data_IF_447558881234
#
_entry.id   IF_447558881234
#
_cell.length_a   1.000
_cell.length_b   1.000
_cell.length_c   1.000
_cell.angle_alpha   90.00
_cell.angle_beta   90.00
_cell.angle_gamma   90.00
#
_symmetry.space_group_name_H-M   'P 1'
#
loop_
_entity.id
_entity.type
_entity.pdbx_description
1 polymer ?
#
# COMPACT_ATOMS: atom_id res chain seq x y z
N UNK A 1 3.93 -26.99 -7.73
CA UNK A 1 2.26 -26.08 -7.48
C UNK A 1 2.77 -24.79 -8.19
N UNK A 2 1.80 -25.30 -9.15
CA UNK A 2 1.23 -23.64 -9.94
C UNK A 2 0.46 -22.79 -9.09
N UNK A 3 1.68 -22.29 -8.29
CA UNK A 3 0.59 -20.69 -7.47
C UNK A 3 -0.25 -20.02 -8.12
N UNK A 4 -1.29 -19.93 -8.41
CA UNK A 4 -2.40 -18.84 -8.81
C UNK A 4 -2.24 -17.19 -8.61
N UNK A 5 -2.52 -16.18 -9.46
CA UNK A 5 -2.33 -14.94 -9.56
C UNK A 5 -2.98 -14.81 -8.09
N UNK A 6 -4.46 -15.46 -8.10
CA UNK A 6 -4.92 -14.86 -6.78
C UNK A 6 -4.57 -15.29 -5.48
N UNK A 7 -3.88 -16.33 -5.92
CA UNK A 7 -2.96 -17.07 -4.53
C UNK A 7 -1.96 -15.84 -3.65
N UNK A 8 -1.40 -15.72 -4.80
CA UNK A 8 -0.12 -14.48 -4.53
C UNK A 8 -0.59 -13.18 -4.12
N UNK A 9 -2.03 -13.02 -4.66
CA UNK A 9 -2.17 -11.86 -4.12
C UNK A 9 -2.94 -11.82 -2.65
N UNK A 10 -3.60 -12.93 -2.02
CA UNK A 10 -3.49 -13.14 -1.11
C UNK A 10 -2.35 -13.17 -0.25
N UNK A 11 -1.55 -13.52 -0.27
CA UNK A 11 -0.41 -14.07 0.22
C UNK A 11 0.33 -12.00 0.30
N UNK A 12 -0.17 -11.41 -0.70
CA UNK A 12 0.48 -10.20 -0.39
C UNK A 12 0.10 -9.24 0.33
N UNK A 13 -1.13 -9.41 0.19
CA UNK A 13 -2.19 -8.97 1.40
C UNK A 13 -2.02 -9.03 2.52
N UNK A 14 -2.00 -10.36 2.93
CA UNK A 14 -2.10 -10.69 4.43
C UNK A 14 -0.58 -9.86 4.42
N UNK A 15 0.24 -10.13 3.62
CA UNK A 15 1.76 -9.39 4.12
C UNK A 15 1.43 -8.12 4.69
N UNK A 16 1.10 -6.96 3.39
CA UNK A 16 0.08 -5.92 3.76
C UNK A 16 -0.36 -5.13 5.18
N UNK A 17 -1.11 -6.12 5.74
CA UNK A 17 -2.12 -5.76 6.64
C UNK A 17 -1.34 -6.04 7.86
N UNK A 18 -0.40 -7.35 7.85
CA UNK A 18 0.70 -7.61 8.64
C UNK A 18 1.82 -6.32 9.13
N UNK A 19 2.30 -5.80 7.96
CA UNK A 19 2.87 -4.59 8.25
C UNK A 19 2.27 -3.28 8.25
N UNK A 20 0.87 -2.93 7.99
CA UNK A 20 -0.28 -2.10 8.39
C UNK A 20 0.16 -1.91 9.61
N UNK A 21 -0.42 -3.26 10.29
CA UNK A 21 -0.28 -3.38 12.05
C UNK A 21 1.46 -2.98 12.70
N UNK A 22 2.00 -3.39 11.96
CA UNK A 22 3.69 -3.15 12.17
C UNK A 22 3.70 -1.53 12.52
N UNK A 23 3.07 -0.95 11.72
CA UNK A 23 3.03 0.76 11.31
C UNK A 23 4.37 1.41 10.00
N UNK A 24 4.65 -0.35 9.74
CA UNK A 24 5.46 -0.11 8.39
C UNK A 24 4.38 0.33 7.19
N UNK A 25 4.01 1.70 7.48
CA UNK A 25 3.04 1.84 6.14
C UNK A 25 3.71 2.08 4.89
N UNK A 26 4.74 2.55 4.68
CA UNK A 26 5.56 2.74 3.39
C UNK A 26 5.59 1.39 2.61
N UNK A 27 5.73 0.24 3.29
CA UNK A 27 5.86 -1.33 2.68
C UNK A 27 4.42 -1.16 2.48
N UNK A 28 3.60 -1.51 3.67
CA UNK A 28 2.03 -2.05 3.45
C UNK A 28 1.55 -0.98 2.55
N UNK A 29 1.93 0.30 2.05
CA UNK A 29 1.19 0.94 0.48
C UNK A 29 1.64 0.10 -0.58
N UNK A 30 2.83 -0.47 -0.67
CA UNK A 30 3.33 -1.12 -1.68
C UNK A 30 2.91 -2.17 -1.55
N UNK A 31 2.59 -2.91 -1.17
CA UNK A 31 2.05 -4.24 -1.16
C UNK A 31 0.52 -4.18 -1.08
N UNK A 32 -0.45 -3.17 -0.61
CA UNK A 32 -1.51 -3.46 -0.72
C UNK A 32 -1.98 -2.84 -2.67
N UNK A 33 -0.77 -2.05 -3.05
CA UNK A 33 -0.90 -1.73 -4.56
C UNK A 33 -0.64 -2.86 -5.62
N UNK A 34 0.14 -3.54 -5.14
CA UNK A 34 0.49 -4.92 -5.65
C UNK A 34 -0.15 -5.76 -5.75
N UNK A 35 -1.16 -6.13 -4.55
CA UNK A 35 -1.85 -7.24 -4.30
C UNK A 35 -3.25 -6.91 -5.19
N UNK A 36 -3.67 -5.52 -5.15
CA UNK A 36 -4.52 -5.40 -6.27
C UNK A 36 -4.12 -5.44 -7.43
N UNK A 37 -2.99 -4.97 -8.08
CA UNK A 37 -2.79 -5.36 -9.21
C UNK A 37 -2.88 -7.17 -9.58
N UNK A 38 -2.11 -7.77 -9.05
CA UNK A 38 -2.50 -9.33 -8.90
C UNK A 38 -4.22 -9.77 -9.06
N UNK A 39 -4.95 -9.18 -8.30
CA UNK A 39 -6.25 -9.58 -8.29
C UNK A 39 -7.15 -9.06 -9.45
N UNK A 40 -6.61 -7.93 -9.87
CA UNK A 40 -7.09 -7.65 -11.53
C UNK A 40 -6.60 -8.34 -12.29
N UNK A 41 -5.55 -8.74 -12.57
CA UNK A 41 -4.88 -9.94 -13.32
C UNK A 41 -5.68 -11.19 -13.57
N UNK A 42 -5.76 -11.74 -12.16
CA UNK A 42 -6.42 -12.95 -12.12
C UNK A 42 -8.21 -13.10 -12.38
N UNK A 43 -8.72 -12.00 -11.85
CA UNK A 43 -9.96 -11.34 -12.31
C UNK A 43 -9.97 -11.31 -13.53
N UNK A 44 -9.05 -10.69 -14.76
CA UNK A 44 -9.11 -10.41 -16.28
C UNK A 44 -8.53 -11.89 -17.08
N UNK A 45 -7.98 -13.16 -16.25
CA UNK A 45 -7.42 -13.99 -16.77
C UNK A 45 -8.12 -15.73 -16.38
N UNK A 46 -8.25 -15.23 -14.92
CA UNK A 46 -8.36 -16.80 -14.28
C UNK A 46 -10.09 -16.30 -13.32
N UNK A 47 -10.41 -15.48 -13.61
CA UNK A 47 -11.97 -15.78 -13.13
C UNK A 47 -13.14 -15.87 -13.93
N UNK A 48 -13.67 -17.28 -13.69
CA UNK A 48 -14.48 -17.50 -15.01
C UNK A 48 -16.29 -16.83 -14.33
N UNK A 49 -16.40 -17.13 -13.39
CA UNK A 49 -17.69 -16.00 -12.91
C UNK A 49 -17.74 -14.80 -12.68
N UNK A 50 -18.72 -14.01 -12.76
CA UNK A 50 -19.08 -12.86 -12.07
C UNK A 50 -18.73 -12.61 -10.99
N UNK A 51 -19.57 -13.86 -10.11
CA UNK A 51 -20.00 -13.81 -8.83
C UNK A 51 -18.12 -13.26 -8.20
N UNK A 52 -17.06 -14.48 -8.54
CA UNK A 52 -16.06 -14.48 -8.38
C UNK A 52 -15.44 -13.22 -8.51
N UNK A 53 -15.38 -12.41 -9.82
CA UNK A 53 -14.87 -11.22 -10.10
C UNK A 53 -15.52 -9.98 -8.96
N UNK A 54 -16.18 -10.26 -9.30
CA UNK A 54 -17.40 -9.06 -8.18
C UNK A 54 -16.98 -8.72 -7.00
N UNK A 55 -16.73 -10.38 -6.33
CA UNK A 55 -16.04 -10.25 -4.82
C UNK A 55 -14.68 -10.67 -4.89
N UNK A 56 -13.96 -10.00 -5.76
CA UNK A 56 -12.69 -9.93 -6.06
C UNK A 56 -11.94 -8.37 -5.98
N UNK A 57 -13.06 -8.23 -6.61
CA UNK A 57 -13.58 -6.07 -7.14
C UNK A 57 -13.73 -5.72 -5.85
N UNK A 58 -14.81 -6.41 -5.37
CA UNK A 58 -14.76 -5.52 -3.61
C UNK A 58 -14.18 -5.53 -2.78
N UNK A 59 -13.25 -6.57 -2.74
CA UNK A 59 -11.72 -6.55 -2.07
C UNK A 59 -11.01 -5.67 -2.31
N UNK A 60 -10.89 -5.80 -3.60
CA UNK A 60 -9.75 -4.72 -4.14
C UNK A 60 -9.97 -2.83 -3.75
N UNK A 61 -11.17 -2.85 -3.98
CA UNK A 61 -11.74 -1.52 -3.42
C UNK A 61 -11.38 -1.30 -1.90
N UNK A 62 -11.51 -2.03 -1.31
CA UNK A 62 -11.46 -2.16 0.28
C UNK A 62 -9.91 -1.78 0.17
N UNK A 63 -8.71 -2.72 -0.16
CA UNK A 63 -7.63 -2.71 -0.06
C UNK A 63 -7.17 -1.19 -0.41
N UNK A 64 -7.52 -0.65 -1.98
CA UNK A 64 -7.19 0.35 -2.36
C UNK A 64 -7.52 1.68 -1.34
N UNK A 65 -9.08 2.08 -0.65
CA UNK A 65 -9.12 2.33 0.01
C UNK A 65 -7.92 2.75 1.29
N UNK A 66 -7.58 2.22 1.91
CA UNK A 66 -6.86 2.12 2.83
C UNK A 66 -5.42 2.11 2.43
N UNK A 67 -4.98 1.76 1.21
CA UNK A 67 -3.53 2.19 0.83
C UNK A 67 -3.72 3.65 0.27
N UNK A 68 -4.80 4.68 -0.20
CA UNK A 68 -5.14 5.69 -0.08
C UNK A 68 -4.95 6.27 1.33
N UNK A 69 -5.27 5.85 2.11
CA UNK A 69 -5.11 5.88 3.64
C UNK A 69 -4.30 6.57 3.73
N UNK A 70 -3.31 5.42 3.75
CA UNK A 70 -1.54 5.81 4.15
C UNK A 70 -1.00 6.76 3.52
N UNK A 71 -0.94 6.56 2.20
CA UNK A 71 -0.74 7.43 1.06
C UNK A 71 -0.52 8.62 1.69
N UNK A 72 -1.95 9.10 2.04
CA UNK A 72 -2.15 10.85 2.68
C UNK A 72 -1.53 10.66 4.30
N UNK A 73 -1.17 9.92 4.95
CA UNK A 73 -1.18 9.82 6.27
C UNK A 73 0.89 10.48 6.44
N UNK A 74 1.47 9.05 5.37
CA UNK A 74 2.83 9.15 4.76
C UNK A 74 3.09 10.31 4.25
N UNK A 75 2.70 11.14 3.21
CA UNK A 75 2.43 12.60 2.80
C UNK A 75 2.80 13.68 4.06
N UNK A 76 1.33 13.56 4.64
CA UNK A 76 1.63 14.54 5.76
C UNK A 76 2.33 14.45 6.85
N UNK A 77 2.88 13.26 7.36
CA UNK A 77 4.31 12.94 7.88
C UNK A 77 5.67 13.34 7.62
N UNK A 78 5.71 13.10 6.22
CA UNK A 78 7.04 14.27 5.36
C UNK A 78 7.34 15.36 5.44
N UNK A 79 5.61 15.75 5.11
CA UNK A 79 5.34 17.19 5.60
C UNK A 79 5.61 17.86 6.47
N UNK A 80 5.42 17.37 7.88
CA UNK A 80 5.88 17.82 9.41
C UNK A 80 7.07 17.31 9.73
N UNK A 81 7.66 16.32 9.17
CA UNK A 81 9.13 16.14 9.12
C UNK A 81 10.47 17.53 8.68
N UNK A 82 9.74 17.78 8.04
CA UNK A 82 10.64 18.45 7.42
C UNK A 82 10.18 20.04 7.94
N UNK A 83 10.41 20.51 9.11
CA UNK A 83 10.67 21.49 9.76
C UNK A 83 12.08 22.32 9.34
N UNK A 84 12.13 22.65 8.55
CA UNK A 84 14.08 23.69 8.23
C UNK A 84 14.09 24.39 9.75
N UNK A 85 15.34 23.33 10.31
CA UNK A 85 16.04 23.90 10.84
C UNK A 85 16.23 25.39 10.85
N UNK A 86 15.89 26.10 11.58
CA UNK A 86 16.17 27.89 10.88
C UNK A 86 17.95 27.70 11.40
N UNK A 87 18.92 28.13 10.53
CA UNK A 87 19.83 28.98 10.52
C UNK A 87 20.18 29.55 11.94
N UNK A 88 20.99 29.05 12.60
CA UNK A 88 21.77 30.42 13.51
C UNK A 88 23.21 30.83 12.87
N UNK A 89 23.80 31.70 12.50
CA UNK A 89 24.67 32.16 11.98
C UNK A 89 25.10 33.09 13.32
N UNK A 90 26.35 32.64 13.85
CA UNK A 90 26.90 33.38 14.28
C UNK A 90 28.23 32.71 15.35
N UNK A 91 29.41 32.96 15.22
CA UNK A 91 30.69 34.32 14.78
C UNK A 91 31.71 34.22 14.76
N UNK A 92 32.10 34.39 13.49
CA UNK A 92 33.72 33.85 13.13
C UNK A 92 34.04 35.34 13.13
N UNK A 93 35.14 35.89 14.01
CA UNK A 93 36.25 36.99 13.88
C UNK A 93 36.00 37.95 14.27
N UNK A 94 37.06 38.39 15.34
CA UNK A 94 37.45 39.55 16.07
C UNK A 94 38.00 39.76 17.37
#
# INVERSE_FOLDING_TARGET
MTTSTLQKAIDLVTKATEEDKAKNYEEALRLYQHAVEYFLHAIKYEAHSDKAKESIRAKCVQYLDRAEKLKDYLRSKEKHGKKPVKENQSEGKG
#
